data_IF_139935372025
#
_entry.id   IF_139935372025
#
_cell.length_a   1.000
_cell.length_b   1.000
_cell.length_c   1.000
_cell.angle_alpha   90.00
_cell.angle_beta   90.00
_cell.angle_gamma   90.00
#
_symmetry.space_group_name_H-M   'P 1'
#
loop_
_entity.id
_entity.type
_entity.pdbx_description
1 polymer ?
#
# COMPACT_ATOMS: atom_id res chain seq x y z
N UNK A 1 -11.04 0.68 -15.43
CA UNK A 1 -11.55 -0.03 -14.37
C UNK A 1 -12.69 -0.07 -13.95
N UNK A 2 -13.81 -1.13 -13.88
CA UNK A 2 -15.13 -0.76 -13.91
C UNK A 2 -15.78 -0.92 -12.68
N UNK A 3 -16.31 -0.37 -11.51
CA UNK A 3 -16.14 -0.77 -10.50
C UNK A 3 -17.89 -1.40 -10.20
N UNK A 4 -18.82 -1.71 -10.97
CA UNK A 4 -19.20 -2.47 -10.92
C UNK A 4 -19.17 -4.01 -11.27
N UNK A 5 -18.15 -4.02 -12.50
CA UNK A 5 -17.42 -5.55 -12.23
C UNK A 5 -16.73 -5.84 -10.92
N UNK A 6 -15.97 -5.28 -10.29
CA UNK A 6 -15.54 -4.96 -8.44
C UNK A 6 -16.99 -5.80 -7.83
N UNK A 7 -17.89 -4.80 -7.30
CA UNK A 7 -18.44 -5.04 -6.85
C UNK A 7 -19.73 -6.18 -7.22
N UNK A 8 -19.54 -6.49 -8.21
CA UNK A 8 -20.14 -7.62 -8.73
C UNK A 8 -19.35 -9.31 -8.20
N UNK A 9 -18.37 -8.91 -8.35
CA UNK A 9 -17.18 -10.09 -7.89
C UNK A 9 -17.29 -10.13 -6.53
N UNK A 10 -16.94 -8.98 -5.62
CA UNK A 10 -16.99 -8.94 -4.18
C UNK A 10 -17.59 -8.57 -3.76
N UNK A 11 -19.36 -9.00 -3.98
CA UNK A 11 -20.53 -9.29 -3.09
C UNK A 11 -20.54 -10.61 -2.19
N UNK A 12 -20.40 -10.00 -1.12
CA UNK A 12 -20.94 -11.56 -0.02
C UNK A 12 -19.50 -12.46 -0.28
N UNK A 13 -18.83 -11.80 -0.72
CA UNK A 13 -17.69 -13.02 -1.17
C UNK A 13 -16.71 -12.68 0.57
N UNK A 14 -15.80 -14.09 1.24
CA UNK A 14 -14.93 -13.59 2.29
C UNK A 14 -13.55 -13.84 1.78
N UNK A 15 -13.47 -11.89 1.96
CA UNK A 15 -12.19 -11.58 2.31
C UNK A 15 -11.30 -11.18 3.48
N UNK A 16 -10.01 -11.96 3.27
CA UNK A 16 -9.26 -11.91 4.32
C UNK A 16 -7.84 -10.57 3.92
N UNK A 17 -7.96 -9.35 4.96
CA UNK A 17 -7.35 -8.34 4.90
C UNK A 17 -6.18 -8.24 5.68
N UNK A 18 -4.86 -8.19 5.63
CA UNK A 18 -4.20 -8.48 6.59
C UNK A 18 -3.66 -6.85 6.64
N UNK A 19 -3.12 -6.00 7.91
CA UNK A 19 -2.96 -4.74 7.88
C UNK A 19 -3.91 -3.29 7.15
N UNK A 20 -5.25 -3.83 7.95
CA UNK A 20 -6.56 -3.22 7.58
C UNK A 20 -6.44 -2.04 8.51
N UNK A 21 -5.95 -2.10 9.52
CA UNK A 21 -5.70 -0.37 10.66
C UNK A 21 -4.73 0.12 9.65
N UNK A 22 -3.98 0.27 8.93
CA UNK A 22 -3.19 0.94 8.53
C UNK A 22 -3.92 1.95 7.70
N UNK A 23 -2.86 3.43 7.32
CA UNK A 23 -3.10 3.87 5.79
C UNK A 23 -4.37 3.51 4.82
N UNK A 24 -2.94 2.76 3.66
CA UNK A 24 -3.92 1.75 2.81
C UNK A 24 -4.76 0.92 3.20
N UNK A 25 -4.84 -0.11 3.84
CA UNK A 25 -5.30 -0.68 4.61
C UNK A 25 -6.72 -0.29 4.98
N UNK A 26 -6.78 0.64 5.73
CA UNK A 26 -7.92 1.40 6.04
C UNK A 26 -9.16 1.68 4.49
N UNK A 27 -8.08 2.71 3.41
CA UNK A 27 -8.64 2.68 2.26
C UNK A 27 -9.44 1.30 1.38
N UNK A 28 -8.51 0.66 1.44
CA UNK A 28 -8.84 -1.10 1.26
C UNK A 28 -9.86 -1.40 1.45
N UNK A 29 -10.21 -1.49 3.05
CA UNK A 29 -11.22 -2.33 3.77
C UNK A 29 -12.44 -0.77 3.18
N UNK A 30 -12.92 0.05 3.06
CA UNK A 30 -13.56 1.09 2.54
C UNK A 30 -14.19 0.74 1.64
N UNK A 31 -13.10 0.46 0.37
CA UNK A 31 -13.50 -0.42 -1.01
C UNK A 31 -14.10 -1.88 -0.89
N UNK A 32 -13.35 -2.88 -0.44
CA UNK A 32 -14.51 -3.57 -0.02
C UNK A 32 -15.51 -4.18 0.16
N UNK A 33 -15.86 -2.69 1.61
CA UNK A 33 -16.87 -3.14 2.39
C UNK A 33 -17.92 -2.24 1.02
N UNK A 34 -17.76 -0.65 0.27
CA UNK A 34 -18.50 -0.58 -1.00
C UNK A 34 -18.89 -1.66 -2.17
N UNK A 35 -17.86 -2.31 -2.26
CA UNK A 35 -18.16 -3.79 -2.94
C UNK A 35 -19.03 -4.72 -2.11
N UNK A 36 -19.48 -4.46 -0.79
CA UNK A 36 -20.51 -5.63 -0.68
C UNK A 36 -19.62 -6.86 -0.01
N UNK A 37 -18.29 -6.79 0.47
CA UNK A 37 -17.50 -8.24 0.71
C UNK A 37 -17.85 -8.41 2.18
N UNK A 38 -17.71 -9.90 2.47
CA UNK A 38 -17.73 -10.47 3.58
C UNK A 38 -16.24 -10.04 4.55
N UNK A 39 -15.92 -8.76 4.57
CA UNK A 39 -14.53 -7.90 5.29
C UNK A 39 -13.84 -8.49 6.43
N UNK A 40 -12.96 -9.46 6.60
CA UNK A 40 -12.01 -9.62 7.81
C UNK A 40 -10.75 -9.10 7.22
N UNK A 41 -10.50 -8.19 8.85
CA UNK A 41 -9.31 -7.22 8.63
C UNK A 41 -8.63 -8.38 10.02
N UNK A 42 -6.99 -8.29 9.72
CA UNK A 42 -6.25 -8.95 10.65
C UNK A 42 -5.42 -8.19 10.74
N UNK A 43 -4.73 -7.45 11.76
CA UNK A 43 -3.62 -6.48 12.04
C UNK A 43 -3.14 -5.93 13.66
N UNK A 44 -2.02 -5.56 14.04
CA UNK A 44 -1.93 -4.35 15.59
C UNK A 44 -3.11 -3.45 14.95
N UNK A 45 -3.26 -2.86 16.41
CA UNK A 45 -4.01 -1.60 16.95
C UNK A 45 -3.50 -0.64 15.68
N UNK A 46 -4.18 0.72 15.05
CA UNK A 46 -3.72 1.52 14.37
C UNK A 46 -2.59 2.06 14.92
N UNK A 47 -1.66 2.32 13.91
CA UNK A 47 -0.02 2.83 14.10
C UNK A 47 0.26 4.79 14.91
N UNK A 48 -0.67 4.95 14.77
CA UNK A 48 -1.23 6.43 15.36
C UNK A 48 -2.25 6.78 16.26
N UNK A 49 -2.00 7.92 17.27
CA UNK A 49 -3.26 7.96 17.90
C UNK A 49 -4.25 8.64 16.54
N UNK A 50 -3.99 9.01 16.11
CA UNK A 50 -4.60 10.13 14.51
C UNK A 50 -4.73 9.01 13.90
N UNK A 51 -5.72 8.63 13.09
CA UNK A 51 -5.48 7.43 11.69
C UNK A 51 -6.96 7.37 11.43
N UNK A 52 -6.85 6.91 10.55
CA UNK A 52 -7.67 6.99 9.50
C UNK A 52 -8.98 5.69 9.43
N UNK A 53 -8.37 4.56 10.07
CA UNK A 53 -9.34 3.40 10.62
C UNK A 53 -10.28 4.18 11.77
N UNK A 54 -9.51 4.29 12.24
CA UNK A 54 -11.01 5.32 13.50
C UNK A 54 -11.63 6.49 13.32
N UNK A 55 -11.22 6.90 12.69
CA UNK A 55 -11.84 8.63 11.63
C UNK A 55 -13.20 7.75 10.95
N UNK A 56 -13.13 6.78 10.05
CA UNK A 56 -13.94 6.16 9.21
C UNK A 56 -15.04 5.23 10.09
N UNK A 57 -14.75 5.30 11.33
CA UNK A 57 -15.39 4.03 11.82
C UNK A 57 -15.62 2.82 11.75
N UNK A 58 -14.12 2.29 11.28
CA UNK A 58 -14.10 0.98 9.95
C UNK A 58 -14.73 -0.17 10.99
N UNK A 59 -14.18 -0.17 12.70
CA UNK A 59 -14.44 -1.65 12.97
C UNK A 59 -15.97 -1.50 13.39
N UNK A 60 -17.16 -0.97 13.39
CA UNK A 60 -18.06 -1.36 13.39
C UNK A 60 -18.74 -1.85 11.90
N UNK A 61 -18.37 -1.53 10.47
CA UNK A 61 -18.58 -1.79 9.11
C UNK A 61 -17.97 -2.98 8.57
N UNK A 62 -17.32 -4.05 9.08
CA UNK A 62 -16.22 -5.02 9.67
C UNK A 62 -15.84 -5.97 10.44
N UNK A 63 -15.38 -6.74 10.38
CA UNK A 63 -15.01 -7.80 11.45
C UNK A 63 -13.67 -7.66 11.57
N UNK A 64 -12.99 -6.49 12.49
CA UNK A 64 -12.21 -6.85 12.65
C UNK A 64 -10.86 -7.48 13.69
N UNK A 65 -10.11 -8.06 13.55
CA UNK A 65 -9.68 -8.64 14.42
C UNK A 65 -7.93 -8.01 14.80
N UNK A 66 -7.95 -7.98 15.98
CA UNK A 66 -6.92 -7.58 16.91
C UNK A 66 -5.55 -8.55 16.65
N UNK A 67 -4.60 -8.76 16.30
CA UNK A 67 -3.54 -9.92 16.21
C UNK A 67 -2.24 -9.35 15.47
N UNK A 68 -1.26 -10.01 16.03
CA UNK A 68 0.00 -10.12 15.13
C UNK A 68 0.58 -11.35 13.82
N UNK A 69 1.06 -10.46 12.85
CA UNK A 69 1.44 -11.37 11.97
C UNK A 69 2.46 -12.33 12.37
N UNK A 70 3.09 -12.43 13.25
CA UNK A 70 4.04 -13.20 13.57
C UNK A 70 3.81 -14.25 14.20
N UNK A 71 2.15 -14.27 14.82
CA UNK A 71 1.61 -15.33 15.46
C UNK A 71 1.01 -15.82 15.02
N UNK A 72 1.85 -16.86 14.68
CA UNK A 72 1.01 -18.37 13.32
C UNK A 72 -0.21 -19.27 14.31
N UNK A 73 -0.34 -19.31 15.19
CA UNK A 73 -1.40 -20.00 15.88
C UNK A 73 -2.84 -19.44 15.78
N UNK A 74 -2.59 -18.09 16.01
CA UNK A 74 -3.55 -16.93 16.27
C UNK A 74 -4.48 -17.07 15.03
N UNK A 75 -3.49 -16.60 13.69
CA UNK A 75 -3.61 -16.58 12.39
C UNK A 75 -4.21 -17.97 11.77
N UNK A 76 -4.26 -18.77 12.55
CA UNK A 76 -4.53 -20.29 11.72
C UNK A 76 -6.20 -20.23 12.47
N UNK A 77 -6.56 -19.97 14.18
CA UNK A 77 -7.56 -19.74 14.31
C UNK A 77 -8.65 -19.18 13.40
N UNK A 78 -8.58 -17.45 13.24
CA UNK A 78 -8.91 -16.91 12.36
C UNK A 78 -9.06 -17.33 10.72
N UNK A 79 -8.21 -18.16 10.51
CA UNK A 79 -8.00 -18.53 8.46
C UNK A 79 -9.31 -19.90 9.24
N UNK A 80 -9.30 -20.90 10.10
CA UNK A 80 -10.26 -21.70 10.42
C UNK A 80 -11.49 -21.38 10.42
N UNK A 81 -12.11 -20.16 11.25
CA UNK A 81 -12.82 -19.66 11.48
C UNK A 81 -13.88 -18.98 10.24
N UNK A 82 -13.02 -17.86 9.76
CA UNK A 82 -13.39 -17.22 8.69
C UNK A 82 -13.18 -17.90 7.14
N UNK A 83 -12.75 -18.87 6.86
CA UNK A 83 -12.40 -19.25 5.86
C UNK A 83 -12.30 -18.41 4.51
N UNK A 84 -11.43 -17.61 4.27
CA UNK A 84 -11.50 -16.58 3.23
C UNK A 84 -10.62 -17.42 1.73
N UNK A 85 -11.75 -16.75 1.06
CA UNK A 85 -11.81 -17.24 -0.65
C UNK A 85 -10.98 -16.32 -1.03
N UNK A 86 -10.28 -15.51 -0.53
CA UNK A 86 -9.37 -14.23 -1.22
C UNK A 86 -9.05 -13.29 0.05
N UNK A 87 -7.13 -13.05 -0.23
CA UNK A 87 -6.54 -13.12 0.84
C UNK A 87 -5.43 -12.16 0.41
N UNK A 88 -5.58 -10.62 0.59
CA UNK A 88 -4.51 -9.80 0.67
C UNK A 88 -3.78 -9.31 1.72
N UNK A 89 -2.49 -9.49 1.58
CA UNK A 89 -1.53 -9.39 2.44
C UNK A 89 -0.96 -7.95 2.08
N UNK A 90 -0.96 -7.21 3.38
CA UNK A 90 -0.37 -5.74 3.45
C UNK A 90 0.24 -5.51 4.89
N UNK A 91 0.33 -6.42 5.66
CA UNK A 91 0.63 -6.22 7.01
C UNK A 91 2.09 -6.23 7.31
N UNK A 92 2.76 -5.04 7.50
CA UNK A 92 4.44 -5.22 7.53
C UNK A 92 4.82 -4.06 8.61
N UNK A 93 6.10 -3.88 8.85
CA UNK A 93 6.53 -2.75 9.58
C UNK A 93 7.09 -1.82 8.34
N UNK A 94 6.80 -0.67 7.54
CA UNK A 94 6.78 -0.53 6.31
C UNK A 94 8.14 0.93 6.56
N UNK A 95 8.23 1.44 7.75
CA UNK A 95 9.20 2.83 7.99
C UNK A 95 10.71 2.05 7.37
N UNK A 96 10.93 3.06 6.91
CA UNK A 96 12.95 2.39 6.30
C UNK A 96 13.42 2.66 7.90
N UNK A 97 13.29 4.10 8.39
CA UNK A 97 14.33 4.53 9.88
C UNK A 97 13.95 3.62 11.27
N UNK A 98 13.27 3.41 11.27
CA UNK A 98 12.25 1.92 12.39
C UNK A 98 13.40 1.28 12.08
N UNK A 99 13.34 0.41 10.52
CA UNK A 99 14.17 -0.54 10.82
C UNK A 99 15.74 -0.76 11.03
N UNK A 100 15.97 0.46 10.63
CA UNK A 100 17.41 0.52 11.29
C UNK A 100 17.61 0.38 12.58
N UNK A 101 16.60 1.11 13.09
CA UNK A 101 16.66 0.88 14.95
C UNK A 101 16.21 -0.46 15.71
N UNK A 102 14.93 -1.29 14.75
CA UNK A 102 14.54 -2.53 14.99
C UNK A 102 14.27 -3.60 13.78
N UNK A 103 15.78 -3.78 13.36
CA UNK A 103 16.36 -4.49 12.30
C UNK A 103 15.60 -6.24 12.79
N UNK A 104 15.38 -7.00 13.88
CA UNK A 104 15.00 -7.67 14.13
C UNK A 104 13.41 -8.05 13.94
N UNK A 105 12.83 -6.86 15.06
CA UNK A 105 11.56 -6.73 14.35
C UNK A 105 10.83 -6.45 12.81
N UNK A 106 11.62 -6.17 12.38
CA UNK A 106 11.22 -5.66 10.85
C UNK A 106 11.37 -7.11 10.19
N UNK A 107 12.64 -8.00 10.44
CA UNK A 107 12.34 -9.35 9.91
C UNK A 107 11.33 -10.05 10.36
N UNK A 108 11.10 -10.18 11.38
CA UNK A 108 10.32 -11.03 11.84
C UNK A 108 8.56 -10.82 11.51
N UNK A 109 8.74 -9.27 11.70
CA UNK A 109 7.37 -8.68 10.84
C UNK A 109 6.94 -9.29 9.33
N UNK A 110 7.93 -8.61 8.49
CA UNK A 110 8.05 -8.80 7.31
C UNK A 110 8.33 -10.13 6.38
N UNK A 111 9.31 -10.90 6.96
CA UNK A 111 9.25 -11.97 6.49
C UNK A 111 8.59 -13.38 7.13
N UNK A 112 8.97 -13.30 8.34
CA UNK A 112 8.00 -14.33 9.18
C UNK A 112 6.94 -14.20 8.88
N UNK A 113 6.35 -12.90 9.26
CA UNK A 113 5.03 -12.86 8.85
C UNK A 113 4.63 -13.19 7.28
N UNK A 114 5.31 -13.14 7.00
CA UNK A 114 4.94 -13.46 4.79
C UNK A 114 4.90 -15.00 4.99
N UNK A 115 5.77 -15.69 5.61
CA UNK A 115 5.71 -17.05 6.15
C UNK A 115 4.74 -17.97 6.69
N UNK A 116 3.65 -17.08 7.41
CA UNK A 116 2.82 -17.20 8.69
C UNK A 116 1.65 -17.34 8.25
N UNK A 117 1.56 -16.32 6.98
CA UNK A 117 0.00 -15.93 6.08
C UNK A 117 0.36 -16.80 4.90
N UNK A 118 1.50 -17.21 4.44
CA UNK A 118 1.51 -18.48 3.51
C UNK A 118 1.34 -19.49 3.22
N UNK A 119 1.55 -20.23 4.90
CA UNK A 119 1.08 -21.17 5.24
C UNK A 119 -0.10 -21.17 5.96
N UNK A 120 -0.56 -20.19 6.45
CA UNK A 120 -1.96 -20.52 6.28
C UNK A 120 -3.11 -20.57 4.91
N UNK A 121 -2.35 -19.94 3.96
CA UNK A 121 -2.64 -19.91 2.74
C UNK A 121 -2.83 -21.82 2.32
N UNK A 122 -1.70 -22.15 2.38
CA UNK A 122 -1.45 -23.44 1.98
C UNK A 122 -2.03 -24.36 2.83
N UNK A 123 -2.60 -24.73 4.32
CA UNK A 123 -3.53 -25.05 4.89
C UNK A 123 -5.07 -25.28 4.46
N UNK A 124 -5.46 -23.78 3.99
CA UNK A 124 -6.49 -23.61 3.99
C UNK A 124 -6.88 -24.43 2.17
N UNK A 125 -8.45 -24.78 2.51
CA UNK A 125 -9.09 -25.57 1.23
C UNK A 125 -9.78 -24.11 0.68
N UNK A 126 -9.92 -23.13 1.07
CA UNK A 126 -11.47 -22.11 0.79
C UNK A 126 -10.34 -21.17 0.18
N UNK A 127 -9.24 -20.70 -0.03
CA UNK A 127 -8.46 -19.58 -0.11
C UNK A 127 -8.60 -19.86 -2.22
N UNK A 128 -8.94 -18.96 -2.88
CA UNK A 128 -8.60 -18.92 -4.42
C UNK A 128 -8.10 -18.34 -5.29
N UNK A 129 -7.25 -17.00 -4.13
CA UNK A 129 -6.73 -16.06 -5.14
C UNK A 129 -6.06 -15.45 -3.62
N UNK A 130 -4.72 -15.60 -3.66
CA UNK A 130 -3.85 -14.57 -2.59
C UNK A 130 -2.79 -13.56 -3.54
N UNK A 131 -2.59 -12.25 -2.93
CA UNK A 131 -2.20 -11.27 -3.41
C UNK A 131 -1.28 -10.56 -1.51
N UNK A 132 0.38 -10.40 -2.42
CA UNK A 132 1.21 -9.84 -1.61
C UNK A 132 1.71 -8.91 -2.06
N UNK A 133 1.48 -7.95 -0.84
CA UNK A 133 1.27 -6.31 -1.44
C UNK A 133 3.27 -6.24 -0.49
N UNK A 134 4.25 -6.06 -1.71
CA UNK A 134 5.58 -5.40 -1.60
C UNK A 134 5.86 -4.14 -2.03
N UNK A 135 7.50 -3.59 -1.99
CA UNK A 135 7.60 -2.28 -2.47
C UNK A 135 8.26 -2.40 -3.89
N UNK A 136 8.63 -1.23 -4.29
CA UNK A 136 9.34 -0.67 -5.26
C UNK A 136 10.75 -1.04 -4.82
N UNK A 137 11.38 -0.86 -3.19
CA UNK A 137 12.33 -1.10 -3.03
C UNK A 137 12.68 -2.52 -3.22
N UNK A 138 12.46 -3.63 -3.32
CA UNK A 138 12.59 -5.03 -3.59
C UNK A 138 14.18 -5.06 -4.05
N UNK A 139 14.27 -4.46 -5.00
CA UNK A 139 15.20 -4.27 -5.93
C UNK A 139 16.70 -3.98 -5.47
N UNK A 140 17.97 -4.30 -6.17
CA UNK A 140 19.18 -4.38 -6.14
C UNK A 140 18.91 -2.43 -6.79
N UNK A 141 19.01 -1.73 -5.59
CA UNK A 141 19.20 -0.35 -6.43
C UNK A 141 20.27 0.08 -6.78
N UNK A 142 20.64 0.31 -8.18
CA UNK A 142 21.79 1.14 -8.88
C UNK A 142 21.70 2.22 -8.97
N UNK A 143 20.47 2.99 -8.84
CA UNK A 143 20.26 4.52 -9.24
C UNK A 143 20.43 4.24 -10.36
N UNK A 144 19.46 4.04 -10.93
CA UNK A 144 19.71 4.00 -12.40
C UNK A 144 18.45 5.08 -13.01
N UNK A 145 19.23 5.47 -14.55
CA UNK A 145 17.35 6.45 -15.23
C UNK A 145 16.49 5.43 -15.81
N UNK A 146 16.81 3.77 -16.30
CA UNK A 146 15.57 3.39 -16.40
C UNK A 146 15.13 2.68 -15.55
N UNK A 147 13.19 2.81 -15.35
CA UNK A 147 13.02 1.72 -14.50
C UNK A 147 12.87 0.19 -13.92
N UNK A 148 13.37 -0.04 -12.88
CA UNK A 148 13.28 -1.76 -12.44
C UNK A 148 12.26 -2.51 -13.04
N UNK A 149 12.41 -3.27 -13.71
CA UNK A 149 11.81 -4.11 -14.42
C UNK A 149 11.29 -5.50 -13.33
N UNK A 150 10.32 -6.82 -13.54
CA UNK A 150 9.82 -7.58 -12.30
C UNK A 150 10.67 -8.53 -12.47
N UNK A 151 11.80 -8.52 -13.52
CA UNK A 151 13.31 -9.86 -13.23
C UNK A 151 14.56 -9.23 -12.83
N UNK A 152 14.11 -8.13 -12.72
CA UNK A 152 15.34 -7.18 -12.05
C UNK A 152 16.20 -8.08 -10.89
N UNK A 153 17.50 -8.32 -10.05
CA UNK A 153 17.68 -8.86 -8.99
C UNK A 153 16.85 -8.36 -7.86
N UNK A 154 16.21 -9.01 -6.96
CA UNK A 154 15.97 -8.54 -5.83
C UNK A 154 17.02 -8.28 -4.69
N UNK A 155 17.14 -7.54 -3.79
CA UNK A 155 18.24 -7.12 -3.11
C UNK A 155 18.04 -5.92 -2.46
N UNK A 156 17.51 -5.57 -1.67
CA UNK A 156 17.15 -3.84 -1.21
C UNK A 156 18.25 -3.66 0.27
N UNK A 157 18.59 -2.30 0.14
CA UNK A 157 19.65 -2.01 0.64
C UNK A 157 19.69 -2.20 2.20
N UNK A 158 18.76 -1.39 2.48
CA UNK A 158 18.09 -1.48 4.33
C UNK A 158 17.07 -2.70 4.41
N UNK A 159 17.20 -2.42 6.20
CA UNK A 159 16.93 -4.11 6.66
C UNK A 159 15.38 -4.17 5.72
N UNK A 160 14.34 -2.68 6.03
CA UNK A 160 13.32 -3.16 5.31
C UNK A 160 13.48 -3.34 3.51
N UNK A 161 13.88 -2.68 3.26
CA UNK A 161 13.65 -2.91 1.69
C UNK A 161 14.66 -4.69 1.30
N UNK A 162 15.61 -4.86 2.41
CA UNK A 162 15.80 -6.25 2.15
C UNK A 162 14.77 -7.27 2.82
N UNK A 163 14.16 -6.91 4.13
CA UNK A 163 12.91 -8.15 4.32
C UNK A 163 11.54 -8.20 3.40
N UNK A 164 11.44 -6.89 2.66
CA UNK A 164 10.56 -6.84 1.60
C UNK A 164 11.33 -7.80 0.23
N UNK A 165 12.38 -7.71 0.19
CA UNK A 165 12.98 -8.42 -1.34
C UNK A 165 13.22 -10.04 -0.54
N UNK A 166 13.09 -10.37 0.62
CA UNK A 166 12.86 -11.56 1.65
C UNK A 166 11.51 -11.98 1.74
N UNK A 167 10.09 -11.25 1.24
CA UNK A 167 9.06 -11.37 1.43
C UNK A 167 8.46 -12.26 0.00
N UNK A 168 8.99 -11.58 -1.20
CA UNK A 168 8.97 -12.15 -2.48
C UNK A 168 9.68 -13.72 -2.45
N UNK A 169 11.03 -13.31 -2.39
CA UNK A 169 11.47 -15.03 -2.31
C UNK A 169 10.62 -15.78 -1.53
N UNK A 170 9.85 -14.96 -0.14
CA UNK A 170 8.98 -16.82 0.49
C UNK A 170 8.04 -16.92 -0.28
N UNK A 171 7.10 -16.05 -0.99
CA UNK A 171 6.24 -16.47 -1.67
C UNK A 171 6.21 -17.02 -2.89
N UNK A 172 7.47 -16.50 -3.64
CA UNK A 172 7.84 -17.62 -5.03
C UNK A 172 8.23 -18.85 -4.43
N UNK A 173 8.97 -18.58 -3.29
CA UNK A 173 9.36 -20.67 -3.09
C UNK A 173 8.12 -21.13 -2.33
N UNK A 174 6.79 -20.77 -1.77
CA UNK A 174 5.36 -21.46 -1.70
C UNK A 174 4.73 -21.53 -2.50
N UNK A 175 4.79 -20.51 -3.30
CA UNK A 175 4.30 -20.75 -4.85
C UNK A 175 4.53 -22.07 -5.26
N UNK A 176 5.37 -22.21 -6.02
CA UNK A 176 6.31 -23.22 -6.64
C UNK A 176 6.74 -24.79 -5.97
N UNK A 177 6.33 -24.90 -4.66
CA UNK A 177 6.68 -25.65 -3.83
C UNK A 177 5.32 -26.36 -2.94
N UNK A 178 4.35 -25.67 -2.83
CA UNK A 178 2.65 -25.93 -2.43
C UNK A 178 2.06 -25.26 -3.00
N UNK A 179 1.87 -24.24 -3.84
CA UNK A 179 0.57 -23.80 -3.99
C UNK A 179 0.75 -23.60 -6.01
N UNK A 180 0.84 -24.88 -6.90
CA UNK A 180 1.45 -25.13 -8.10
C UNK A 180 -0.63 -24.61 -8.47
N UNK A 181 -1.49 -24.81 -7.89
CA UNK A 181 -2.81 -24.69 -8.28
C UNK A 181 -3.62 -23.65 -8.28
N UNK A 182 -2.87 -22.71 -6.86
CA UNK A 182 -3.47 -21.59 -6.52
C UNK A 182 -2.98 -20.04 -7.00
N UNK A 183 -3.65 -19.65 -7.40
CA UNK A 183 -3.46 -18.24 -7.86
C UNK A 183 -2.85 -16.99 -7.08
N UNK A 184 -1.36 -17.41 -7.02
CA UNK A 184 -0.83 -16.26 -6.49
C UNK A 184 0.19 -14.88 -7.18
N UNK A 185 0.09 -13.87 -6.83
CA UNK A 185 0.93 -12.58 -7.42
C UNK A 185 1.45 -12.08 -6.02
N UNK A 186 2.23 -10.70 -6.69
CA UNK A 186 2.75 -9.90 -5.81
C UNK A 186 2.77 -8.47 -6.69
N UNK A 187 2.37 -7.63 -5.88
CA UNK A 187 2.06 -6.03 -6.40
C UNK A 187 3.44 -5.46 -5.75
N UNK A 188 4.45 -4.90 -6.46
CA UNK A 188 5.34 -3.49 -5.65
C UNK A 188 5.29 -2.41 -6.36
N UNK A 189 4.73 -1.87 -5.30
CA UNK A 189 4.76 -0.16 -4.98
C UNK A 189 4.76 0.52 -4.72
N UNK A 190 5.63 1.67 -5.05
CA UNK A 190 6.09 2.51 -4.49
C UNK A 190 5.36 4.17 -3.65
N UNK A 191 5.49 5.01 -2.87
CA UNK A 191 5.47 6.19 -2.44
C UNK A 191 4.16 6.49 -2.35
N UNK A 192 3.27 5.40 -2.01
CA UNK A 192 2.23 6.04 -2.02
C UNK A 192 1.64 7.24 -1.10
N UNK A 193 1.19 8.22 -1.24
CA UNK A 193 0.39 9.41 -1.21
C UNK A 193 -1.27 9.65 -0.97
N UNK A 194 -1.83 9.92 -0.13
CA UNK A 194 -3.38 9.96 0.14
C UNK A 194 -3.78 10.71 1.36
N UNK A 195 -4.91 10.88 1.45
CA UNK A 195 -5.78 11.66 2.81
C UNK A 195 -5.96 10.37 3.99
N UNK A 196 -5.55 10.70 5.23
CA UNK A 196 -5.62 9.80 6.16
C UNK A 196 -4.48 9.15 6.39
N UNK A 197 -3.43 9.27 6.03
CA UNK A 197 -2.23 9.00 6.34
C UNK A 197 -1.23 9.75 7.64
N UNK A 198 -1.18 9.48 8.51
CA UNK A 198 -0.12 10.16 9.83
C UNK A 198 0.67 9.66 10.20
N UNK A 199 1.52 9.27 9.67
CA UNK A 199 2.33 8.15 9.70
C UNK A 199 3.96 9.50 10.08
N UNK A 200 4.61 9.48 10.85
CA UNK A 200 6.16 10.12 10.91
C UNK A 200 6.92 9.64 9.76
N UNK A 201 7.97 10.72 9.43
CA UNK A 201 8.97 10.52 8.77
C UNK A 201 8.31 10.18 6.82
N UNK A 202 6.79 10.67 6.88
CA UNK A 202 6.40 10.57 5.27
C UNK A 202 6.36 11.97 5.04
N UNK A 203 6.39 11.98 3.98
CA UNK A 203 6.21 13.37 3.33
C UNK A 203 5.40 14.45 3.60
N UNK A 204 3.90 13.81 2.98
CA UNK A 204 2.93 14.24 3.06
C UNK A 204 2.41 14.75 4.49
N UNK A 205 2.14 13.65 5.47
CA UNK A 205 2.00 13.71 6.39
C UNK A 205 2.88 14.42 7.29
N UNK A 206 4.16 14.21 7.21
CA UNK A 206 5.17 15.90 7.71
C UNK A 206 4.62 16.85 7.28
N UNK A 207 4.34 17.72 5.79
CA UNK A 207 3.58 18.99 4.87
C UNK A 207 2.42 19.21 5.74
N UNK A 208 1.34 18.39 6.21
CA UNK A 208 0.34 18.30 7.08
C UNK A 208 0.23 18.44 7.99
N UNK A 209 1.34 17.98 9.64
CA UNK A 209 1.38 18.42 10.55
C UNK A 209 2.07 19.60 10.80
N UNK A 210 3.05 20.44 9.72
CA UNK A 210 3.61 21.56 10.04
C UNK A 210 2.45 22.58 9.53
N UNK A 211 1.67 22.41 8.07
CA UNK A 211 0.52 23.48 7.49
C UNK A 211 -0.53 23.64 9.28
N UNK A 212 -0.63 22.45 9.95
CA UNK A 212 -1.41 22.25 10.77
C UNK A 212 -1.28 22.98 12.25
N UNK A 213 0.29 23.15 12.14
CA UNK A 213 1.02 24.01 13.40
C UNK A 213 1.23 25.45 13.03
N UNK A 214 1.15 25.89 11.72
CA UNK A 214 1.80 27.12 11.56
C UNK A 214 2.95 26.85 11.57
N UNK A 215 4.15 25.73 11.64
CA UNK A 215 5.34 25.94 11.54
C UNK A 215 5.85 25.69 9.93
N UNK A 216 6.73 25.83 9.26
CA UNK A 216 7.78 25.40 8.06
C UNK A 216 8.43 23.49 8.66
N UNK A 217 7.61 22.68 7.37
CA UNK A 217 8.17 21.34 7.60
C UNK A 217 10.19 21.60 7.19
N UNK A 218 10.38 20.32 7.58
CA UNK A 218 11.92 20.55 6.78
C UNK A 218 11.79 19.12 5.68
N UNK A 219 12.60 20.34 4.64
CA UNK A 219 12.96 18.90 3.60
C UNK A 219 14.61 18.47 3.64
N UNK A 220 14.53 16.92 4.17
CA UNK A 220 16.13 16.71 4.27
C UNK A 220 16.55 16.39 2.67
N UNK A 221 16.22 15.74 2.03
CA UNK A 221 16.27 14.89 0.76
C UNK A 221 15.83 16.02 -0.65
N UNK A 222 16.18 16.98 -0.53
CA UNK A 222 15.22 18.11 -1.75
C UNK A 222 15.10 17.19 -3.16
N UNK A 223 16.38 16.41 -3.31
CA UNK A 223 16.89 16.23 -5.08
C UNK A 223 16.16 14.56 -5.18
N UNK A 224 15.70 13.91 -3.97
CA UNK A 224 15.55 12.51 -4.16
C UNK A 224 14.05 12.04 -4.90
N UNK A 225 14.51 11.28 -6.24
CA UNK A 225 13.53 11.28 -7.39
C UNK A 225 12.68 9.85 -6.79
N UNK A 226 11.22 9.86 -6.81
CA UNK A 226 10.36 9.01 -6.11
C UNK A 226 8.89 8.87 -7.25
N UNK A 227 8.36 7.75 -7.41
CA UNK A 227 7.39 7.74 -8.08
C UNK A 227 6.22 7.75 -7.06
N UNK A 228 5.99 9.11 -6.87
CA UNK A 228 4.71 9.06 -6.29
C UNK A 228 3.18 8.91 -6.86
N UNK A 229 2.65 8.37 -6.24
CA UNK A 229 1.02 8.09 -6.90
C UNK A 229 0.10 7.92 -6.13
N UNK A 230 -1.14 8.36 -6.13
CA UNK A 230 -2.15 8.47 -5.10
C UNK A 230 -3.01 6.93 -4.52
N UNK A 231 -3.24 6.88 -3.47
CA UNK A 231 -3.75 5.83 -2.68
C UNK A 231 -4.65 4.77 -3.70
N UNK A 232 -5.70 5.36 -4.49
CA UNK A 232 -6.70 4.69 -5.32
C UNK A 232 -5.81 3.84 -6.55
N UNK A 233 -4.71 4.50 -6.77
CA UNK A 233 -3.96 3.77 -8.05
C UNK A 233 -3.64 2.23 -7.63
N UNK A 234 -2.87 2.12 -6.55
CA UNK A 234 -2.35 0.52 -6.22
C UNK A 234 -3.66 -0.42 -5.87
N UNK A 235 -4.09 0.31 -4.96
CA UNK A 235 -5.25 -0.28 -4.22
C UNK A 235 -6.60 -0.60 -5.61
N UNK A 236 -7.09 -0.23 -6.13
CA UNK A 236 -7.44 -0.74 -7.06
C UNK A 236 -7.33 -1.34 -8.41
N UNK A 237 -5.93 -2.06 -8.79
CA UNK A 237 -5.15 -2.70 -9.65
C UNK A 237 -5.24 -4.06 -8.35
N UNK A 238 -4.69 -3.90 -7.25
CA UNK A 238 -4.84 -4.92 -6.32
C UNK A 238 -6.23 -5.94 -6.16
N UNK A 239 -7.17 -5.04 -5.73
CA UNK A 239 -8.18 -5.88 -5.88
C UNK A 239 -8.50 -6.53 -7.97
N UNK A 240 -7.99 -5.91 -8.88
CA UNK A 240 -8.50 -6.23 -10.30
C UNK A 240 -7.03 -7.83 -10.21
N UNK A 241 -6.17 -7.30 -9.44
CA UNK A 241 -5.58 -8.83 -9.98
C UNK A 241 -5.58 -9.93 -8.94
N UNK A 242 -6.09 -9.70 -7.94
CA UNK A 242 -7.46 -10.54 -7.41
C UNK A 242 -8.18 -11.82 -7.74
N UNK A 243 -9.25 -10.50 -8.50
CA UNK A 243 -10.23 -10.52 -9.06
C UNK A 243 -10.07 -11.54 -10.60
N UNK A 244 -9.31 -10.57 -11.18
CA UNK A 244 -8.59 -11.47 -12.20
C UNK A 244 -7.68 -12.98 -12.20
N UNK A 245 -6.97 -13.27 -11.37
CA UNK A 245 -6.14 -14.24 -11.08
C UNK A 245 -7.06 -15.19 -10.87
N UNK A 246 -7.89 -15.17 -10.15
CA UNK A 246 -9.46 -16.13 -9.54
C UNK A 246 -9.66 -16.61 -10.90
N UNK A 247 -9.76 -15.90 -11.69
CA UNK A 247 -10.96 -15.94 -13.27
C UNK A 247 -10.01 -16.85 -14.16
N UNK A 248 -8.89 -16.33 -14.21
CA UNK A 248 -8.24 -16.93 -15.69
C UNK A 248 -6.45 -16.68 -14.62
N UNK A 249 -6.13 -17.96 -14.16
CA UNK A 249 -4.64 -17.99 -13.68
C UNK A 249 -3.05 -17.60 -14.68
N UNK A 250 -3.79 -18.30 -15.68
CA UNK A 250 -2.77 -18.42 -17.25
C UNK A 250 -2.34 -17.19 -17.39
N UNK A 251 -3.46 -15.97 -17.29
CA UNK A 251 -3.42 -14.51 -18.46
C UNK A 251 -2.59 -13.86 -16.71
N UNK A 252 -3.40 -14.33 -15.56
CA UNK A 252 -3.32 -12.78 -14.98
C UNK A 252 -2.12 -13.26 -13.66
N UNK A 253 -2.29 -14.04 -13.43
CA UNK A 253 -1.02 -14.80 -12.32
C UNK A 253 0.12 -13.99 -12.31
N UNK A 254 1.14 -13.04 -11.75
CA UNK A 254 2.39 -13.13 -11.83
C UNK A 254 3.17 -12.28 -10.78
N UNK A 255 4.09 -11.34 -10.88
CA UNK A 255 4.81 -10.35 -10.22
C UNK A 255 5.10 -9.04 -11.05
N UNK A 256 4.23 -8.09 -9.94
CA UNK A 256 3.62 -6.81 -11.24
C UNK A 256 4.52 -5.55 -10.39
N UNK A 257 5.14 -4.37 -10.96
CA UNK A 257 5.36 -2.88 -10.90
C UNK A 257 3.95 -2.30 -10.89
N UNK A 258 3.73 -1.63 -9.88
CA UNK A 258 2.51 -0.37 -10.00
C UNK A 258 3.07 0.43 -9.23
N UNK A 259 3.14 1.76 -10.01
CA UNK A 259 3.84 3.02 -10.18
C UNK A 259 2.73 3.72 -11.27
N UNK A 260 3.30 4.95 -11.30
CA UNK A 260 2.56 5.86 -12.06
C UNK A 260 3.69 5.56 -13.39
N UNK A 261 3.20 6.41 -14.34
CA UNK A 261 3.93 6.79 -15.44
C UNK A 261 5.62 8.08 -14.96
N UNK A 262 6.57 7.63 -16.09
CA UNK A 262 7.50 8.22 -16.00
C UNK A 262 8.04 9.61 -15.62
N UNK A 263 6.98 10.53 -15.98
CA UNK A 263 6.59 11.60 -16.16
C UNK A 263 6.10 12.34 -14.70
N UNK A 264 5.50 11.51 -14.17
CA UNK A 264 5.40 11.28 -12.68
C UNK A 264 6.00 11.32 -11.11
N UNK A 265 7.59 10.89 -11.89
CA UNK A 265 8.18 10.69 -10.84
C UNK A 265 9.13 12.00 -10.76
N UNK A 266 8.85 12.62 -9.27
CA UNK A 266 8.96 13.91 -9.22
C UNK A 266 10.35 13.83 -8.10
N UNK A 267 10.64 14.67 -7.41
CA UNK A 267 11.75 15.10 -6.86
C UNK A 267 10.93 15.60 -4.86
N UNK A 268 11.38 15.67 -4.29
CA UNK A 268 10.64 15.82 -2.88
C UNK A 268 10.63 16.83 -2.88
N UNK A 269 11.42 17.92 -3.38
CA UNK A 269 11.01 19.54 -3.41
C UNK A 269 9.95 19.99 -4.28
N UNK A 270 9.83 19.30 -5.61
CA UNK A 270 8.80 19.60 -6.40
C UNK A 270 7.13 19.19 -5.46
N UNK A 271 7.50 17.81 -5.12
CA UNK A 271 6.46 17.20 -4.20
C UNK A 271 5.82 18.75 -3.30
N UNK A 272 6.47 19.11 -2.41
CA UNK A 272 5.99 20.06 -1.71
C UNK A 272 6.03 21.13 -2.10
N UNK A 273 6.36 21.99 -3.22
CA UNK A 273 6.17 22.73 -3.72
C UNK A 273 4.66 22.95 -4.01
N UNK A 274 4.04 21.69 -5.08
CA UNK A 274 2.59 21.55 -5.25
C UNK A 274 2.18 21.20 -4.21
N UNK A 275 2.62 20.63 -2.99
CA UNK A 275 1.59 20.41 -1.72
C UNK A 275 1.51 21.94 -1.31
N UNK A 276 2.07 22.84 -1.29
CA UNK A 276 2.33 24.22 -1.49
C UNK A 276 1.16 24.93 -1.32
N UNK A 277 1.46 24.64 -2.85
CA UNK A 277 0.27 25.57 -4.02
C UNK A 277 -1.41 25.05 -3.73
N UNK A 278 -1.32 23.98 -3.06
CA UNK A 278 -2.38 23.07 -3.21
C UNK A 278 -3.22 23.57 -2.05
N UNK A 279 -2.83 23.69 -0.73
CA UNK A 279 -2.92 23.50 0.66
C UNK A 279 -2.78 25.71 0.53
N UNK A 280 -2.16 26.12 0.14
CA UNK A 280 -2.53 27.83 0.20
C UNK A 280 -1.35 28.27 1.55
N UNK A 281 -1.89 29.29 1.61
CA UNK A 281 -2.08 30.51 3.11
C UNK A 281 -1.57 29.37 4.09
N UNK A 282 -0.67 29.57 5.19
CA UNK A 282 0.26 29.25 6.55
C UNK A 282 0.59 27.96 6.56
N UNK A 283 1.02 27.47 5.12
CA UNK A 283 2.40 26.76 4.98
C UNK A 283 3.49 26.99 4.27
N UNK A 284 4.94 26.49 4.57
CA UNK A 284 6.36 26.98 4.67
C UNK A 284 6.92 26.00 4.19
N UNK A 285 8.52 25.73 4.19
CA UNK A 285 9.40 24.24 4.16
C UNK A 285 10.41 25.67 3.89
N UNK A 286 11.69 24.27 4.93
CA UNK A 286 12.87 24.88 4.64
C UNK A 286 13.80 23.62 4.63
N UNK A 287 14.58 23.81 3.63
CA UNK A 287 15.66 22.69 3.02
C UNK A 287 16.16 22.49 4.29
N UNK A 288 16.85 21.55 4.85
CA UNK A 288 18.27 20.71 5.79
C UNK A 288 18.21 19.43 6.34
N UNK A 289 19.83 18.88 5.46
CA UNK A 289 19.62 17.53 5.74
C UNK A 289 20.05 17.35 7.23
N UNK A 290 19.62 16.16 7.39
CA UNK A 290 20.15 16.01 8.91
C UNK A 290 20.79 14.84 9.26
N UNK A 291 21.86 14.43 8.02
CA UNK A 291 22.40 13.73 8.05
C UNK A 291 22.57 11.90 8.44
N UNK A 292 21.06 11.72 8.42
CA UNK A 292 20.43 11.17 8.97
C UNK A 292 20.58 9.37 7.73
N UNK A 293 20.06 7.99 8.22
CA UNK A 293 20.72 6.97 7.07
C UNK A 293 20.27 7.07 5.92
N UNK A 294 20.94 6.36 5.10
CA UNK A 294 21.23 6.22 4.10
C UNK A 294 19.53 6.13 3.10
N UNK A 295 19.33 6.72 2.39
CA UNK A 295 17.93 6.35 1.41
C UNK A 295 17.94 6.65 0.26
N UNK A 296 17.54 5.73 -0.50
CA UNK A 296 18.42 6.15 -2.41
C UNK A 296 17.66 7.54 -2.64
N UNK A 297 18.59 7.96 -3.70
CA UNK A 297 18.75 9.00 -4.36
C UNK A 297 17.10 9.20 -5.56
N UNK A 298 17.32 8.04 -6.42
CA UNK A 298 16.51 7.87 -7.42
C UNK A 298 16.08 6.12 -7.30
N UNK A 299 14.81 6.33 -7.59
CA UNK A 299 13.61 4.71 -7.93
C UNK A 299 13.05 4.97 -8.97
N UNK A 300 12.29 4.52 -9.54
CA UNK A 300 11.45 4.28 -10.90
C UNK A 300 10.95 2.66 -11.18
N UNK A 301 10.06 2.49 -11.61
CA UNK A 301 9.62 1.50 -12.08
C UNK A 301 9.35 1.09 -13.09
N UNK A 302 9.71 0.15 -14.04
CA UNK A 302 8.71 0.08 -15.59
C UNK A 302 7.44 -0.83 -15.08
N UNK A 303 6.10 -0.56 -15.29
CA UNK A 303 5.17 -0.59 -15.02
C UNK A 303 4.26 -1.37 -16.72
N UNK A 304 5.45 -1.50 -17.55
CA UNK A 304 5.00 -1.91 -18.70
C UNK A 304 4.49 -3.42 -18.60
N UNK A 305 4.42 -4.38 -17.81
CA UNK A 305 4.27 -5.84 -18.00
C UNK A 305 2.71 -5.44 -17.22
N UNK A 306 2.47 -4.45 -16.25
CA UNK A 306 1.14 -4.28 -15.82
C UNK A 306 0.26 -4.15 -16.97
N UNK A 307 0.63 -3.15 -17.70
CA UNK A 307 -0.13 -2.09 -18.68
C UNK A 307 -0.34 -3.11 -19.92
N UNK A 308 0.29 -4.30 -20.19
CA UNK A 308 -0.07 -4.94 -21.19
C UNK A 308 -0.82 -6.09 -20.53
N UNK A 309 -0.79 -6.84 -19.18
CA UNK A 309 -1.93 -8.06 -18.67
C UNK A 309 -3.04 -7.53 -18.62
N UNK A 310 -3.03 -6.46 -17.71
CA UNK A 310 -4.68 -5.92 -17.25
C UNK A 310 -4.82 -4.46 -18.18
N UNK A 311 -4.30 -3.93 -18.83
CA UNK A 311 -4.72 -2.58 -19.72
C UNK A 311 -5.03 -1.75 -18.77
N UNK A 312 -4.15 -1.33 -17.74
CA UNK A 312 -4.29 -1.14 -16.34
C UNK A 312 -3.33 0.70 -17.08
N UNK A 313 -3.92 1.83 -16.89
CA UNK A 313 -3.17 2.97 -16.87
C UNK A 313 -3.25 3.99 -15.55
N UNK A 314 -2.15 4.42 -14.85
CA UNK A 314 -2.15 5.18 -14.02
C UNK A 314 -3.72 6.37 -14.42
N UNK A 315 -4.62 6.75 -13.42
CA UNK A 315 -5.77 7.64 -14.05
C UNK A 315 -5.19 9.42 -13.13
N UNK A 316 -4.38 9.19 -12.70
CA UNK A 316 -4.34 10.15 -11.39
C UNK A 316 -2.59 10.42 -11.69
N UNK A 317 -2.34 11.84 -12.44
CA UNK A 317 -0.86 12.39 -12.32
C UNK A 317 -0.31 12.87 -10.91
N UNK A 318 0.64 13.16 -10.63
CA UNK A 318 1.49 13.22 -9.38
C UNK A 318 0.43 14.66 -8.48
N UNK A 319 0.03 15.66 -9.55
CA UNK A 319 -0.48 16.59 -9.08
C UNK A 319 -2.20 16.71 -8.72
N UNK A 320 -2.65 16.01 -9.48
CA UNK A 320 -3.97 15.56 -8.99
C UNK A 320 -3.91 14.64 -7.32
N UNK A 321 -2.92 13.56 -7.48
CA UNK A 321 -2.66 12.81 -6.48
C UNK A 321 -2.27 13.77 -4.86
N UNK A 322 -1.88 15.04 -5.30
CA UNK A 322 -2.04 15.82 -4.23
C UNK A 322 -2.70 16.74 -4.17
N UNK A 323 -3.71 17.38 -4.87
CA UNK A 323 -4.84 18.01 -4.95
C UNK A 323 -5.58 17.08 -4.06
N UNK A 324 -6.24 16.07 -3.72
CA UNK A 324 -6.84 15.03 -3.69
C UNK A 324 -6.28 14.44 -1.93
N UNK A 325 -5.01 14.59 -1.83
CA UNK A 325 -4.80 14.58 -0.86
C UNK A 325 -4.81 15.57 0.60
N UNK A 326 -4.64 16.52 0.06
CA UNK A 326 -4.60 18.04 0.17
C UNK A 326 -6.56 18.19 0.55
N UNK A 327 -7.02 18.40 -0.07
CA UNK A 327 -8.96 18.14 -0.38
C UNK A 327 -8.96 17.83 1.29
N UNK A 328 -8.68 15.94 1.39
CA UNK A 328 -8.87 15.30 2.36
C UNK A 328 -8.35 16.02 3.43
N UNK A 329 -7.58 16.00 3.63
CA UNK A 329 -6.84 16.86 4.56
C UNK A 329 -7.49 18.21 5.27
N UNK A 330 -7.39 18.89 4.43
CA UNK A 330 -8.39 20.28 4.46
C UNK A 330 -9.81 20.14 5.33
N UNK A 331 -10.70 18.92 4.36
CA UNK A 331 -11.87 18.43 5.07
C UNK A 331 -12.10 17.98 6.65
N UNK A 332 -10.40 17.37 6.77
CA UNK A 332 -10.85 16.74 8.30
C UNK A 332 -10.08 17.64 9.16
N UNK A 333 -9.05 18.68 8.69
CA UNK A 333 -8.77 19.34 9.92
C UNK A 333 -10.27 20.90 9.92
N UNK A 334 -11.55 20.65 9.13
CA UNK A 334 -12.23 21.38 9.70
C UNK A 334 -13.68 20.28 10.26
N UNK A 335 -13.23 19.69 10.77
CA UNK A 335 -14.42 18.45 11.13
C UNK A 335 -15.57 17.88 10.04
N UNK A 336 -15.33 18.07 9.19
CA UNK A 336 -16.14 17.40 7.84
C UNK A 336 -16.70 16.30 8.20
N UNK A 337 -17.65 15.00 7.31
CA UNK A 337 -17.63 13.82 7.40
C UNK A 337 -16.58 13.21 6.48
N UNK A 338 -16.00 12.51 7.19
CA UNK A 338 -14.67 11.98 6.24
C UNK A 338 -14.68 10.49 5.41
N UNK A 339 -16.09 9.74 6.14
CA UNK A 339 -16.55 8.54 5.41
C UNK A 339 -17.27 9.14 4.18
N UNK A 340 -17.97 10.39 4.31
CA UNK A 340 -18.86 10.64 2.98
C UNK A 340 -17.61 11.32 2.21
N UNK A 341 -16.39 12.05 2.25
CA UNK A 341 -15.19 12.69 1.80
C UNK A 341 -14.67 11.46 0.87
N UNK A 342 -14.09 10.63 1.68
CA UNK A 342 -13.73 9.28 1.01
C UNK A 342 -14.17 8.54 0.31
N UNK A 343 -15.69 8.18 0.37
CA UNK A 343 -16.56 7.89 -0.07
C UNK A 343 -16.35 8.29 -1.83
N UNK A 344 -16.73 10.10 -1.51
CA UNK A 344 -16.79 10.95 -2.86
C UNK A 344 -15.50 10.52 -3.29
N UNK A 345 -14.01 11.00 -2.88
CA UNK A 345 -13.05 10.60 -3.56
C UNK A 345 -12.81 9.26 -4.15
N UNK A 346 -12.92 7.98 -3.99
CA UNK A 346 -13.49 6.68 -4.25
C UNK A 346 -14.38 6.94 -5.77
N UNK A 347 -15.44 7.40 -5.36
CA UNK A 347 -15.87 7.38 -6.65
C UNK A 347 -15.89 8.11 -8.15
N UNK A 348 -15.26 9.29 -7.30
CA UNK A 348 -14.78 10.29 -8.32
C UNK A 348 -13.23 9.67 -9.32
N UNK A 349 -12.27 9.09 -8.24
CA UNK A 349 -11.43 8.36 -9.02
C UNK A 349 -12.25 7.35 -10.20
N UNK A 350 -13.40 6.34 -9.86
CA UNK A 350 -13.64 5.41 -10.93
C UNK A 350 -14.33 6.19 -12.27
N UNK A 351 -14.65 7.43 -11.79
CA UNK A 351 -15.14 7.60 -13.48
C UNK A 351 -14.20 8.79 -14.03
N UNK A 352 -13.24 8.68 -13.22
CA UNK A 352 -12.17 9.36 -14.65
C UNK A 352 -11.54 8.19 -15.48
#
# INVERSE_FOLDING_TARGET
>A
MNFEELKKFYNGKRVLLTGHTGFKGSWLSKILIMCGAKLTGYALNPPTDTNIFDILGLETEMNSVTGDIRDLDHLKKVFDKVKPEYVIHMAAQPIVRDSYERPVYTYETNVMGTVNIMECVRLSNSVKSFLNVTTDKVYENKEQDKGYVETDFLDGYDPYSNSKSCSELVTHSYKKSFLADLPVSTARAGNVIGGGDFAKDRIIPDCVRAAVSGKPVIIRNPNSIRPFQHVLEPLFIYLDIVMRQAQDRERFEGYFNVGPDDSDCVNAKTLVESFKRAWGEGFDFNIHSDGGPHEAGFLKLNCDKLKKVYGWKPVLNVHDAIDLSVEWYKAWSKGEDMDAVTKKQILEYLNR
#
